data_IF_557836765944
#
_entry.id   IF_557836765944
#
_cell.length_a   1.000
_cell.length_b   1.000
_cell.length_c   1.000
_cell.angle_alpha   90.00
_cell.angle_beta   90.00
_cell.angle_gamma   90.00
#
_symmetry.space_group_name_H-M   'P 1'
#
loop_
_entity.id
_entity.type
_entity.pdbx_description
1 polymer ?
#
# COMPACT_ATOMS: atom_id res chain seq x y z
N UNK A 1 -2.29 9.95 -4.35
CA UNK A 1 -0.93 9.42 -3.49
C UNK A 1 0.28 9.99 -4.53
N UNK A 2 1.33 10.62 -3.63
CA UNK A 2 2.31 11.07 -4.46
C UNK A 2 3.95 9.73 -4.44
N UNK A 3 3.92 9.26 -5.92
CA UNK A 3 4.48 8.22 -5.93
C UNK A 3 6.11 8.21 -5.87
N UNK A 4 6.66 9.08 -4.69
CA UNK A 4 7.67 9.03 -4.12
C UNK A 4 7.43 8.42 -2.58
N UNK A 5 6.18 7.91 -2.52
CA UNK A 5 5.80 6.62 -1.59
C UNK A 5 6.16 5.60 -1.76
N UNK A 6 6.59 5.14 -3.00
CA UNK A 6 6.84 3.99 -3.22
C UNK A 6 8.00 3.45 -2.56
N UNK A 7 9.17 4.52 -3.00
CA UNK A 7 10.38 4.05 -2.08
C UNK A 7 10.79 4.48 -0.73
N UNK A 8 9.60 4.53 0.26
CA UNK A 8 9.15 4.10 1.73
C UNK A 8 9.73 3.12 2.02
N UNK A 9 10.64 2.32 3.03
CA UNK A 9 11.77 1.56 3.68
C UNK A 9 10.21 0.14 3.74
N UNK A 10 8.92 0.68 3.67
CA UNK A 10 7.51 -0.36 4.39
C UNK A 10 7.21 -0.39 3.15
N UNK A 11 7.26 -0.01 2.12
CA UNK A 11 6.56 -0.32 0.84
C UNK A 11 6.68 -1.92 0.33
N UNK A 12 7.86 -2.25 0.11
CA UNK A 12 8.32 -3.54 0.30
C UNK A 12 7.92 -4.98 0.91
N UNK A 13 7.62 -4.32 2.05
CA UNK A 13 6.71 -5.66 3.13
C UNK A 13 5.68 -5.40 2.58
N UNK A 14 4.61 -4.13 2.73
CA UNK A 14 3.64 -4.19 2.30
C UNK A 14 3.20 -4.80 0.60
N UNK A 15 4.03 -4.68 -0.10
CA UNK A 15 3.78 -5.28 -1.56
C UNK A 15 3.91 -6.74 -1.77
N UNK A 16 4.85 -7.31 -0.62
CA UNK A 16 5.20 -8.65 -0.69
C UNK A 16 3.90 -9.44 0.14
N UNK A 17 3.29 -8.64 0.92
CA UNK A 17 2.01 -9.06 1.78
C UNK A 17 1.07 -9.04 0.80
N UNK A 18 0.66 -8.38 -0.40
CA UNK A 18 -0.01 -8.18 -1.19
C UNK A 18 -0.13 -9.17 -2.50
N UNK A 19 1.19 -9.57 -2.77
CA UNK A 19 1.94 -10.95 -3.44
C UNK A 19 1.27 -12.03 -2.65
N UNK A 20 1.33 -12.38 -1.71
CA UNK A 20 1.02 -13.58 -0.85
C UNK A 20 -0.34 -13.43 -0.89
N UNK A 21 -1.18 -12.78 -1.00
CA UNK A 21 -2.78 -12.44 -0.57
C UNK A 21 -2.71 -12.79 -1.85
N UNK A 22 -2.31 -12.78 -3.15
CA UNK A 22 -2.70 -13.17 -4.43
C UNK A 22 -3.97 -11.82 -4.64
N UNK A 23 -3.62 -10.65 -4.39
CA UNK A 23 -4.67 -9.42 -4.14
C UNK A 23 -4.23 -8.35 -5.29
N UNK A 24 -3.53 -9.06 -6.44
CA UNK A 24 -3.23 -8.01 -7.70
C UNK A 24 -3.77 -8.94 -8.87
N UNK A 25 -3.94 -8.66 -10.03
CA UNK A 25 -4.34 -9.11 -10.71
C UNK A 25 -3.08 -9.66 -11.81
N UNK A 26 -2.83 -10.25 -13.12
CA UNK A 26 -1.82 -11.22 -13.55
C UNK A 26 -1.09 -10.03 -14.07
N UNK A 27 -1.07 -8.53 -14.74
CA UNK A 27 -0.72 -7.76 -15.36
C UNK A 27 0.42 -6.81 -13.93
N UNK A 28 -0.75 -6.62 -12.79
CA UNK A 28 -0.45 -6.40 -11.59
C UNK A 28 0.95 -6.72 -11.04
N UNK A 29 0.77 -8.31 -10.65
CA UNK A 29 1.05 -9.15 -9.88
C UNK A 29 3.10 -9.55 -10.54
N UNK A 30 2.56 -9.17 -11.97
CA UNK A 30 3.74 -9.68 -12.95
C UNK A 30 5.16 -8.29 -12.05
N UNK A 31 4.65 -7.15 -12.14
CA UNK A 31 5.03 -5.88 -12.38
C UNK A 31 5.55 -5.89 -10.72
N UNK A 32 4.73 -6.19 -9.77
CA UNK A 32 5.45 -6.58 -8.32
C UNK A 32 5.79 -6.99 -7.67
N UNK A 33 6.23 -8.05 -8.84
CA UNK A 33 7.31 -9.40 -8.40
C UNK A 33 8.78 -8.52 -8.64
N UNK A 34 8.47 -7.89 -10.22
CA UNK A 34 9.63 -6.97 -10.70
C UNK A 34 10.21 -5.81 -9.99
N UNK A 35 9.45 -5.32 -8.92
CA UNK A 35 9.47 -3.85 -8.08
C UNK A 35 10.55 -4.64 -6.89
N UNK A 36 9.72 -5.84 -6.56
CA UNK A 36 10.28 -6.23 -4.99
C UNK A 36 11.95 -6.93 -5.64
N UNK A 37 11.79 -7.64 -6.88
CA UNK A 37 13.57 -7.80 -6.81
C UNK A 37 14.66 -6.88 -7.12
N UNK A 38 13.46 -5.23 -7.82
CA UNK A 38 14.53 -4.36 -8.15
C UNK A 38 14.30 -2.99 -7.48
N UNK A 39 13.87 -1.72 -7.71
CA UNK A 39 12.88 -1.31 -7.53
C UNK A 39 12.01 -0.69 -8.25
N UNK A 40 10.70 0.55 -7.95
CA UNK A 40 9.95 0.87 -8.48
C UNK A 40 10.66 2.30 -9.87
N UNK A 41 11.62 2.84 -9.46
CA UNK A 41 12.27 3.52 -10.58
C UNK A 41 13.06 2.45 -11.59
N UNK A 42 12.74 1.24 -11.35
CA UNK A 42 13.52 0.65 -12.70
C UNK A 42 12.09 0.17 -13.64
N UNK A 43 10.78 0.42 -12.82
CA UNK A 43 9.79 0.84 -14.06
C UNK A 43 9.58 1.75 -15.30
N UNK A 44 9.66 0.95 -16.43
CA UNK A 44 8.82 2.06 -17.52
C UNK A 44 7.51 2.66 -17.41
N UNK A 45 7.39 4.49 -17.62
CA UNK A 45 5.86 4.79 -17.59
C UNK A 45 4.88 3.82 -17.71
N UNK A 46 5.03 2.93 -18.69
CA UNK A 46 3.73 2.32 -18.82
C UNK A 46 3.43 1.37 -17.83
N UNK A 47 4.58 0.78 -17.21
CA UNK A 47 4.62 -0.46 -15.62
C UNK A 47 4.43 0.83 -14.57
N UNK A 48 4.78 1.72 -14.52
CA UNK A 48 4.17 2.89 -13.00
C UNK A 48 2.58 2.96 -13.47
N UNK A 49 2.02 2.93 -14.22
CA UNK A 49 0.55 3.58 -14.77
C UNK A 49 -0.05 2.39 -13.76
N UNK A 50 0.22 0.89 -14.86
CA UNK A 50 -0.43 0.13 -14.64
C UNK A 50 0.13 0.01 -12.71
N UNK A 51 0.88 -0.25 -12.26
CA UNK A 51 1.50 -0.41 -10.64
C UNK A 51 0.37 0.52 -9.87
N UNK A 52 0.89 1.45 -10.28
CA UNK A 52 -0.20 2.70 -9.69
C UNK A 52 -1.34 2.64 -9.38
N UNK A 53 -1.94 2.72 -10.59
CA UNK A 53 -3.09 2.30 -10.43
C UNK A 53 -3.59 0.89 -9.81
N UNK A 54 -2.92 -0.01 -9.86
CA UNK A 54 -3.08 -1.44 -9.33
C UNK A 54 -3.00 -1.16 -7.46
N UNK A 55 -2.47 -0.81 -6.92
CA UNK A 55 -2.00 -0.17 -5.58
C UNK A 55 -3.09 0.73 -5.36
N UNK A 56 -3.30 1.48 -5.89
CA UNK A 56 -4.13 2.83 -5.35
C UNK A 56 -5.40 2.50 -5.42
N UNK A 57 -6.27 2.15 -6.39
CA UNK A 57 -8.08 1.48 -6.55
C UNK A 57 -8.12 -0.09 -6.08
N UNK A 58 -6.89 -0.50 -5.21
CA UNK A 58 -6.78 -1.73 -5.09
C UNK A 58 -7.51 -1.90 -3.30
N UNK A 59 -7.87 -3.17 -2.80
CA UNK A 59 -8.36 -3.32 -1.78
C UNK A 59 -7.74 -2.58 -0.65
N UNK A 60 -6.31 -2.89 -0.05
CA UNK A 60 -5.45 -2.88 0.75
C UNK A 60 -4.74 -1.28 0.72
N UNK A 61 -5.75 -0.37 0.32
CA UNK A 61 -5.16 1.02 0.09
C UNK A 61 -6.32 1.82 0.54
N UNK A 62 -5.53 2.91 1.90
CA UNK A 62 -5.94 3.97 2.41
C UNK A 62 -5.51 4.84 2.59
N UNK A 63 -5.92 6.22 1.91
CA UNK A 63 -4.75 7.23 1.34
C UNK A 63 -4.14 8.14 3.12
N UNK A 64 -5.06 8.12 3.81
CA UNK A 64 -4.64 8.81 4.74
C UNK A 64 -5.84 8.63 5.85
N UNK A 65 -5.16 8.84 7.23
CA UNK A 65 -6.35 8.11 8.48
C UNK A 65 -7.19 8.87 8.57
N UNK A 66 -8.15 8.26 8.81
CA UNK A 66 -9.45 8.99 8.86
C UNK A 66 -9.84 10.08 10.05
N UNK A 67 -8.86 9.61 10.73
CA UNK A 67 -9.13 10.30 12.27
C UNK A 67 -7.87 11.46 12.93
N UNK A 68 -6.56 11.60 12.23
CA UNK A 68 -5.60 12.22 12.27
C UNK A 68 -5.12 12.86 11.07
N UNK A 69 -5.59 12.57 10.02
CA UNK A 69 -5.24 12.82 8.42
C UNK A 69 -3.81 13.06 7.68
N UNK A 70 -3.26 12.21 8.86
CA UNK A 70 -1.57 11.84 8.45
C UNK A 70 -2.39 10.71 7.35
N UNK A 71 -1.07 10.39 6.44
CA UNK A 71 -0.78 9.40 5.51
C UNK A 71 -0.68 7.75 6.55
N UNK A 72 -1.63 6.65 6.00
CA UNK A 72 -1.11 5.72 7.16
C UNK A 72 -0.21 5.02 6.14
N UNK A 73 1.40 4.54 7.51
CA UNK A 73 2.31 3.65 7.24
C UNK A 73 2.05 2.25 6.07
N UNK A 74 3.09 1.93 5.14
CA UNK A 74 2.24 0.85 4.87
C UNK A 74 2.81 -0.43 5.16
N UNK A 75 3.37 -0.51 6.46
CA UNK A 75 3.14 -1.10 7.19
C UNK A 75 2.03 -1.53 8.30
N UNK A 76 1.36 -0.64 8.32
CA UNK A 76 -0.15 -0.64 8.70
C UNK A 76 -1.27 -0.75 7.51
N UNK A 77 -0.95 -0.36 6.80
CA UNK A 77 -1.91 -0.25 5.09
C UNK A 77 -3.00 -1.75 5.07
N UNK A 78 -2.09 -2.47 5.19
CA UNK A 78 -3.28 -4.04 5.10
C UNK A 78 -4.46 -3.91 5.94
N UNK A 79 -4.03 -3.48 7.12
CA UNK A 79 -5.13 -3.54 7.99
C UNK A 79 -5.96 -2.18 8.73
N UNK A 80 -5.11 -1.04 7.42
CA UNK A 80 -6.47 -0.07 7.93
C UNK A 80 -7.89 0.42 7.46
N UNK A 81 -8.34 -0.74 6.55
CA UNK A 81 -10.01 -0.64 6.53
C UNK A 81 -10.43 -0.98 7.39
N UNK A 82 -9.74 -2.38 8.20
CA UNK A 82 -10.15 -3.23 8.90
C UNK A 82 -10.22 -1.72 11.06
N UNK A 83 -9.13 -1.33 10.74
CA UNK A 83 -9.29 -0.38 11.76
C UNK A 83 -10.28 0.97 11.39
N UNK A 84 -11.18 1.12 10.63
CA UNK A 84 -11.95 2.11 10.41
C UNK A 84 -11.35 2.95 9.62
N UNK A 85 -10.58 2.80 8.94
CA UNK A 85 -9.47 3.67 8.03
C UNK A 85 -8.78 4.38 8.79
N UNK A 86 -8.54 3.76 9.67
CA UNK A 86 -7.74 4.91 10.63
C UNK A 86 -5.79 4.06 11.07
N UNK A 87 -4.86 5.16 11.21
CA UNK A 87 -3.58 4.25 11.47
C UNK A 87 -3.84 3.58 13.18
N UNK A 88 -2.80 2.65 13.48
CA UNK A 88 -3.12 2.05 14.53
C UNK A 88 -3.47 2.72 15.82
N UNK A 89 -2.21 3.76 16.21
CA UNK A 89 -2.36 4.79 17.32
C UNK A 89 -3.73 5.18 17.42
N UNK A 90 -4.61 5.78 16.15
CA UNK A 90 -5.86 6.47 15.84
C UNK A 90 -7.11 5.20 16.15
N UNK A 91 -6.67 3.81 15.94
CA UNK A 91 -7.83 3.06 15.87
C UNK A 91 -7.86 2.30 17.52
N UNK A 92 -6.56 2.47 18.17
CA UNK A 92 -6.86 2.28 19.69
C UNK A 92 -7.06 3.40 20.89
N UNK A 93 -6.95 4.49 20.63
CA UNK A 93 -7.58 5.43 21.37
C UNK A 93 -8.62 5.95 21.37
N UNK A 94 -9.30 5.08 20.64
CA UNK A 94 -11.29 5.43 20.77
C UNK A 94 -11.54 4.17 21.15
N UNK A 95 -11.04 3.52 21.73
CA UNK A 95 -11.36 1.36 21.99
C UNK A 95 -11.60 2.35 24.03
N UNK A 96 -13.24 2.49 24.38
CA UNK A 96 -12.98 2.19 25.72
C UNK A 96 -12.97 0.77 26.02
N UNK A 97 -12.01 0.51 26.87
CA UNK A 97 -12.12 -0.54 27.97
C UNK A 97 -13.32 -0.54 29.11
#
# INVERSE_FOLDING_TARGET
MNSKRFSEYDFKEYLQQLVNLNALDDPALGISKFVLANDYDSLSKNQKFVFDKAIMEGTYYVDQCSRCGNDIPWSEMLFAEDNGNQCSWCSQVGRKD
#
